data_IF_086525760285
#
_entry.id   IF_086525760285
#
_cell.length_a   1.000
_cell.length_b   1.000
_cell.length_c   1.000
_cell.angle_alpha   90.00
_cell.angle_beta   90.00
_cell.angle_gamma   90.00
#
_symmetry.space_group_name_H-M   'P 1'
#
loop_
_entity.id
_entity.type
_entity.pdbx_description
1 polymer ?
#
# COMPACT_ATOMS: atom_id res chain seq x y z
N UNK A 1 -15.52 -8.40 36.85
CA UNK A 1 -15.02 -7.51 37.68
C UNK A 1 -13.89 -6.59 36.52
N UNK A 2 -13.05 -7.87 35.89
CA UNK A 2 -12.21 -7.66 34.91
C UNK A 2 -12.54 -6.91 33.22
N UNK A 3 -13.77 -7.13 33.18
CA UNK A 3 -14.86 -6.76 32.12
C UNK A 3 -15.50 -5.43 31.79
N UNK A 4 -15.40 -5.29 33.24
CA UNK A 4 -16.16 -3.69 33.61
C UNK A 4 -14.92 -2.50 33.48
N UNK A 5 -13.96 -2.58 34.43
CA UNK A 5 -12.95 -2.18 33.99
C UNK A 5 -12.08 -1.96 32.63
N UNK A 6 -12.11 -3.28 32.16
CA UNK A 6 -11.46 -3.32 30.62
C UNK A 6 -12.62 -2.24 29.68
N UNK A 7 -13.74 -1.88 29.78
CA UNK A 7 -15.08 -1.05 29.14
C UNK A 7 -14.76 0.00 29.32
N UNK A 8 -14.63 0.28 30.80
CA UNK A 8 -14.26 1.94 31.15
C UNK A 8 -12.93 2.38 30.54
N UNK A 9 -11.92 1.71 30.39
CA UNK A 9 -10.66 1.79 30.05
C UNK A 9 -10.85 2.20 28.36
N UNK A 10 -11.13 1.43 27.47
CA UNK A 10 -11.65 1.31 26.19
C UNK A 10 -11.49 2.75 25.85
N UNK A 11 -13.27 3.46 26.85
CA UNK A 11 -13.89 4.80 26.56
C UNK A 11 -13.27 5.64 26.97
N UNK A 12 -12.44 5.80 27.91
CA UNK A 12 -11.76 6.88 28.88
C UNK A 12 -10.43 6.78 28.34
N UNK A 13 -10.08 5.87 27.33
CA UNK A 13 -8.43 6.20 26.93
C UNK A 13 -8.94 6.34 24.98
N UNK A 14 -10.22 6.53 24.92
CA UNK A 14 -10.80 6.50 23.10
C UNK A 14 -9.69 5.59 22.60
N UNK A 15 -9.76 4.37 22.75
CA UNK A 15 -9.15 3.39 22.27
C UNK A 15 -9.89 2.91 21.08
N UNK A 16 -11.56 3.01 21.09
CA UNK A 16 -12.74 2.34 20.24
C UNK A 16 -13.64 2.86 20.39
N UNK A 17 -14.26 3.43 19.16
CA UNK A 17 -15.47 4.03 19.04
C UNK A 17 -16.47 3.40 17.95
N UNK A 18 -17.95 3.63 18.30
CA UNK A 18 -18.34 2.81 17.44
C UNK A 18 -18.50 3.52 15.83
N UNK A 19 -18.53 2.59 15.03
CA UNK A 19 -17.92 3.46 13.12
C UNK A 19 -16.53 2.97 12.92
N UNK A 20 -15.40 2.91 14.22
CA UNK A 20 -14.37 2.52 13.76
C UNK A 20 -14.26 1.11 13.00
N UNK A 21 -13.40 1.03 12.27
CA UNK A 21 -12.96 0.21 10.90
C UNK A 21 -11.93 -0.51 12.35
N UNK A 22 -11.33 -2.25 12.46
CA UNK A 22 -10.40 -2.79 13.01
C UNK A 22 -10.88 -3.38 12.60
N UNK A 23 -9.34 -4.51 13.25
CA UNK A 23 -8.57 -5.48 12.08
C UNK A 23 -8.19 -6.42 14.08
N UNK A 24 -8.77 -7.66 13.93
CA UNK A 24 -7.88 -8.46 15.13
C UNK A 24 -8.74 -10.07 14.86
N UNK A 25 -7.45 -10.17 13.87
CA UNK A 25 -7.26 -12.09 13.39
C UNK A 25 -7.96 -12.71 14.40
N UNK A 26 -6.79 -12.96 15.44
CA UNK A 26 -7.49 -14.17 17.04
C UNK A 26 -8.61 -13.94 17.34
N UNK A 27 -9.44 -13.16 16.52
CA UNK A 27 -10.80 -13.19 17.42
C UNK A 27 -11.97 -13.43 15.66
N UNK A 28 -11.04 -13.43 14.75
CA UNK A 28 -11.81 -13.38 13.32
C UNK A 28 -13.07 -11.93 13.33
N UNK A 29 -12.43 -10.69 13.54
CA UNK A 29 -13.03 -9.27 13.98
C UNK A 29 -12.27 -8.70 12.86
N UNK A 30 -12.76 -7.97 11.78
CA UNK A 30 -12.39 -7.27 10.65
C UNK A 30 -13.30 -6.71 9.93
N UNK A 31 -14.07 -5.70 10.62
CA UNK A 31 -14.72 -4.48 10.15
C UNK A 31 -15.10 -3.60 10.57
N UNK A 32 -16.33 -3.24 10.90
CA UNK A 32 -16.95 -1.40 11.55
C UNK A 32 -17.79 -2.30 12.69
N UNK A 33 -17.16 -2.01 13.72
CA UNK A 33 -17.92 -1.49 15.62
C UNK A 33 -18.84 -0.70 14.89
N UNK A 34 -20.24 -1.52 15.48
CA UNK A 34 -21.10 -1.25 15.74
C UNK A 34 -21.80 -0.83 17.04
N UNK A 35 -21.27 -1.37 17.97
CA UNK A 35 -21.84 -1.05 19.56
C UNK A 35 -20.29 -1.62 20.50
N UNK A 36 -20.25 -0.51 21.33
CA UNK A 36 -19.41 -0.61 22.68
C UNK A 36 -19.73 -0.62 24.14
N UNK A 37 -20.36 -1.74 24.62
CA UNK A 37 -20.39 -1.42 25.95
C UNK A 37 -19.47 -1.87 27.04
N UNK A 38 -20.00 -1.81 28.15
CA UNK A 38 -19.22 -2.23 29.65
C UNK A 38 -18.43 -3.65 29.29
N UNK A 39 -19.70 -4.33 29.00
CA UNK A 39 -19.64 -6.32 28.65
C UNK A 39 -18.92 -6.66 27.36
N UNK A 40 -19.36 -6.00 26.13
CA UNK A 40 -19.64 -6.19 24.90
C UNK A 40 -19.07 -5.41 23.68
N UNK A 41 -18.24 -5.73 22.53
CA UNK A 41 -18.28 -4.80 21.22
C UNK A 41 -18.44 -6.20 20.27
N UNK A 42 -19.07 -5.43 19.91
CA UNK A 42 -19.54 -6.22 18.58
C UNK A 42 -19.31 -5.32 17.08
N UNK A 43 -19.06 -6.12 16.43
CA UNK A 43 -18.32 -5.78 14.94
C UNK A 43 -18.93 -6.60 13.86
N UNK A 44 -19.39 -5.60 13.05
CA UNK A 44 -19.66 -5.96 11.51
C UNK A 44 -18.66 -6.76 10.78
N UNK A 45 -18.18 -7.79 10.29
CA UNK A 45 -17.28 -8.04 9.33
C UNK A 45 -17.54 -7.65 7.86
N UNK A 46 -16.98 -7.66 6.89
CA UNK A 46 -16.70 -7.49 5.64
C UNK A 46 -17.68 -8.22 5.22
N UNK A 47 -18.26 -9.50 5.97
CA UNK A 47 -19.33 -10.41 5.11
C UNK A 47 -20.37 -10.53 5.53
N UNK A 48 -20.46 -9.11 6.24
CA UNK A 48 -22.07 -8.90 7.08
C UNK A 48 -22.57 -9.80 8.61
N UNK A 49 -21.11 -10.77 8.91
CA UNK A 49 -21.60 -11.59 9.93
C UNK A 49 -20.87 -10.45 11.37
N UNK A 50 -21.56 -11.01 12.40
CA UNK A 50 -21.07 -9.77 13.69
C UNK A 50 -20.11 -10.87 14.53
N UNK A 51 -19.12 -10.41 15.03
CA UNK A 51 -18.06 -11.13 15.98
C UNK A 51 -18.31 -10.08 17.12
N UNK A 52 -18.47 -10.56 18.11
CA UNK A 52 -19.19 -10.26 19.42
C UNK A 52 -17.01 -10.25 20.15
N UNK A 53 -16.60 -9.28 20.67
CA UNK A 53 -15.40 -9.61 21.36
C UNK A 53 -15.52 -8.81 22.83
N UNK A 54 -15.07 -9.70 23.89
CA UNK A 54 -15.49 -8.88 25.39
C UNK A 54 -14.33 -7.71 25.26
N UNK A 55 -14.99 -6.72 26.11
CA UNK A 55 -13.57 -5.55 26.32
C UNK A 55 -12.06 -6.13 26.64
N UNK A 56 -12.13 -6.79 27.67
CA UNK A 56 -10.35 -7.56 28.42
C UNK A 56 -9.60 -7.56 27.08
N UNK A 57 -10.44 -8.58 26.04
CA UNK A 57 -9.75 -9.25 24.94
C UNK A 57 -8.82 -7.75 24.07
N UNK A 58 -9.91 -6.42 23.99
CA UNK A 58 -9.11 -5.65 23.22
C UNK A 58 -8.00 -4.55 24.28
N UNK A 59 -8.11 -5.06 25.78
CA UNK A 59 -7.11 -4.24 26.28
C UNK A 59 -6.08 -5.07 26.28
N UNK A 60 -5.89 -6.57 26.66
CA UNK A 60 -5.10 -7.25 27.21
C UNK A 60 -4.23 -7.86 25.47
N UNK A 61 -4.80 -7.71 24.12
CA UNK A 61 -4.42 -8.55 23.32
C UNK A 61 -4.51 -6.94 21.94
N UNK A 62 -2.98 -7.06 21.15
CA UNK A 62 -2.65 -6.04 20.13
C UNK A 62 -4.50 -6.08 19.13
N UNK A 63 -4.90 -4.86 18.77
CA UNK A 63 -5.84 -4.86 17.41
C UNK A 63 -5.77 -3.61 16.38
N UNK A 64 -5.37 -3.58 15.26
CA UNK A 64 -5.44 -2.39 14.64
C UNK A 64 -6.71 -1.91 14.35
N UNK A 65 -6.55 -0.71 14.68
CA UNK A 65 -7.73 0.52 14.34
C UNK A 65 -7.64 1.64 13.03
N UNK A 66 -8.21 1.45 12.43
CA UNK A 66 -7.92 2.02 10.97
C UNK A 66 -8.26 3.57 11.12
N UNK A 67 -8.84 3.95 11.92
CA UNK A 67 -8.66 5.40 12.19
C UNK A 67 -8.42 6.56 11.87
N UNK A 68 -6.98 5.79 12.58
CA UNK A 68 -5.21 6.55 12.22
C UNK A 68 -5.76 6.74 10.45
N UNK A 69 -5.55 5.89 9.79
CA UNK A 69 -5.59 5.43 8.12
C UNK A 69 -6.78 6.37 7.59
N UNK A 70 -7.65 6.65 8.09
CA UNK A 70 -9.24 7.65 7.76
C UNK A 70 -8.32 9.29 7.90
N UNK A 71 -7.73 9.38 9.10
CA UNK A 71 -7.76 10.56 9.89
C UNK A 71 -6.49 11.05 9.38
N UNK A 72 -5.55 10.57 8.47
CA UNK A 72 -4.26 10.77 7.23
C UNK A 72 -4.38 11.21 6.40
N UNK A 73 -3.58 11.39 5.47
CA UNK A 73 -3.72 11.60 3.81
C UNK A 73 -3.98 11.22 3.32
N UNK A 74 -3.45 9.80 3.08
CA UNK A 74 -3.48 8.89 2.13
C UNK A 74 -4.42 7.70 2.31
N UNK A 75 -4.30 6.03 1.75
CA UNK A 75 -4.17 4.91 2.35
C UNK A 75 -3.11 4.02 1.77
N UNK A 76 -2.52 3.24 2.09
CA UNK A 76 -1.08 3.07 1.66
C UNK A 76 -1.09 2.20 0.79
N UNK A 77 -0.40 2.15 -0.38
CA UNK A 77 -0.39 1.13 -1.62
C UNK A 77 0.96 0.68 -1.28
N UNK A 78 0.87 -0.66 -1.23
CA UNK A 78 2.17 -1.85 -1.26
C UNK A 78 2.03 -2.55 -2.24
N UNK A 79 2.53 -2.50 -3.43
CA UNK A 79 2.58 -3.74 -4.49
C UNK A 79 3.59 -3.81 -5.18
N UNK A 80 3.84 -5.28 -5.59
CA UNK A 80 5.00 -5.66 -6.44
C UNK A 80 4.42 -6.43 -7.77
N UNK A 81 5.26 -6.56 -8.22
CA UNK A 81 5.76 -7.20 -9.89
C UNK A 81 7.24 -8.05 -9.70
N UNK A 82 7.26 -8.92 -10.15
CA UNK A 82 8.89 -10.00 -10.52
C UNK A 82 9.07 -9.48 -12.00
N UNK A 83 10.10 -9.07 -11.73
CA UNK A 83 10.76 -8.95 -13.00
C UNK A 83 12.01 -10.08 -13.45
N UNK A 84 11.84 -10.71 -14.52
CA UNK A 84 12.82 -12.04 -14.92
C UNK A 84 13.80 -11.27 -15.18
N UNK A 85 15.13 -11.68 -14.37
CA UNK A 85 16.64 -11.19 -14.26
C UNK A 85 17.50 -11.34 -15.21
N UNK A 86 16.97 -11.85 -16.57
CA UNK A 86 17.85 -12.16 -17.35
C UNK A 86 17.30 -11.22 -18.28
N UNK A 87 16.70 -10.06 -17.90
CA UNK A 87 16.30 -9.38 -19.20
C UNK A 87 16.63 -7.95 -18.47
N UNK A 88 17.03 -7.47 -17.36
CA UNK A 88 18.05 -6.73 -16.54
C UNK A 88 19.50 -6.67 -17.70
N UNK A 89 19.61 -5.67 -17.89
CA UNK A 89 20.65 -5.31 -18.69
C UNK A 89 21.10 -3.88 -18.94
N UNK A 90 22.30 -3.53 -19.78
CA UNK A 90 22.50 -2.44 -19.79
C UNK A 90 21.51 -1.66 -21.46
N UNK A 91 21.31 -0.45 -20.95
CA UNK A 91 20.60 0.38 -22.54
C UNK A 91 21.14 0.41 -23.28
N UNK A 92 20.79 0.30 -24.48
CA UNK A 92 21.70 0.43 -26.02
C UNK A 92 21.78 2.18 -25.96
N UNK A 93 22.77 2.46 -26.46
CA UNK A 93 22.86 3.57 -27.18
C UNK A 93 21.71 4.67 -27.65
N UNK A 94 21.05 4.09 -28.49
CA UNK A 94 20.02 4.20 -29.42
C UNK A 94 18.42 4.08 -28.41
N UNK A 95 18.60 3.19 -27.44
CA UNK A 95 17.25 2.99 -25.81
C UNK A 95 17.49 4.70 -25.31
N UNK A 96 18.76 4.85 -24.78
CA UNK A 96 18.79 5.80 -24.33
C UNK A 96 18.72 7.23 -24.87
N UNK A 97 18.69 7.15 -26.53
CA UNK A 97 18.55 8.45 -27.17
C UNK A 97 16.91 8.66 -27.19
N UNK A 98 16.38 7.53 -27.75
CA UNK A 98 14.89 7.53 -27.57
C UNK A 98 14.11 7.92 -25.78
N UNK A 99 14.65 7.21 -25.08
CA UNK A 99 13.99 7.98 -23.74
C UNK A 99 14.65 9.26 -23.04
N UNK A 100 15.56 9.77 -23.68
CA UNK A 100 16.08 11.35 -23.23
C UNK A 100 14.79 12.29 -24.23
N UNK A 101 14.12 12.02 -25.23
CA UNK A 101 13.08 12.76 -25.80
C UNK A 101 12.00 12.55 -24.70
N UNK A 102 11.82 11.69 -23.76
CA UNK A 102 10.64 11.89 -23.16
C UNK A 102 10.66 12.54 -22.10
N UNK A 103 8.99 13.25 -21.48
CA UNK A 103 9.38 13.99 -20.36
C UNK A 103 9.76 13.64 -19.25
N UNK A 104 9.26 12.09 -19.51
CA UNK A 104 9.63 11.35 -17.76
C UNK A 104 10.90 11.28 -17.64
N UNK A 105 11.88 11.68 -18.38
CA UNK A 105 13.19 11.55 -18.32
C UNK A 105 13.66 13.03 -17.72
N UNK A 106 12.87 14.22 -17.01
CA UNK A 106 13.33 15.12 -16.44
C UNK A 106 13.17 15.00 -14.88
N UNK A 107 14.84 15.29 -14.47
CA UNK A 107 15.15 14.95 -13.44
C UNK A 107 16.16 13.73 -12.88
N UNK A 108 16.33 12.76 -14.49
CA UNK A 108 16.75 11.84 -14.52
C UNK A 108 18.39 11.77 -13.97
N UNK A 109 19.00 11.36 -13.34
CA UNK A 109 20.55 11.73 -12.40
C UNK A 109 21.26 10.05 -13.31
N UNK A 110 22.20 9.99 -14.05
CA UNK A 110 23.18 9.49 -15.29
C UNK A 110 24.14 8.82 -13.86
N UNK A 111 24.01 7.39 -13.84
CA UNK A 111 24.84 6.45 -12.87
C UNK A 111 26.17 6.35 -13.40
N UNK A 112 26.18 6.86 -14.44
CA UNK A 112 27.77 6.17 -15.23
C UNK A 112 28.02 6.35 -16.81
N UNK A 113 28.76 5.52 -18.00
CA UNK A 113 28.46 6.11 -19.31
C UNK A 113 27.38 5.17 -19.28
N UNK A 114 26.93 4.32 -18.88
CA UNK A 114 25.96 3.35 -19.45
C UNK A 114 24.62 2.87 -18.27
N UNK A 115 23.67 2.93 -18.56
CA UNK A 115 22.21 3.28 -17.62
C UNK A 115 21.78 1.44 -17.55
N UNK A 116 21.64 0.83 -16.80
CA UNK A 116 20.55 -0.54 -16.44
C UNK A 116 18.91 0.50 -16.58
N UNK A 117 18.89 -0.67 -17.87
CA UNK A 117 17.39 -0.77 -17.97
C UNK A 117 16.53 -0.66 -16.66
N UNK A 118 16.30 -1.61 -15.59
CA UNK A 118 15.58 -1.26 -14.14
C UNK A 118 15.78 -0.20 -13.80
N UNK A 119 16.77 0.51 -13.34
CA UNK A 119 17.14 2.05 -13.04
C UNK A 119 16.22 2.92 -13.85
N UNK A 120 16.07 3.11 -15.39
CA UNK A 120 15.81 3.62 -15.99
C UNK A 120 14.34 3.59 -16.03
N UNK A 121 13.59 2.43 -15.69
CA UNK A 121 12.26 1.54 -15.35
C UNK A 121 12.02 2.18 -13.92
N UNK A 122 12.36 2.16 -13.13
CA UNK A 122 12.19 2.55 -11.65
C UNK A 122 12.33 4.49 -11.83
N UNK A 123 12.67 5.10 -12.19
CA UNK A 123 12.68 6.16 -12.73
C UNK A 123 11.32 6.85 -13.26
N UNK A 124 11.21 6.15 -14.63
CA UNK A 124 9.71 6.08 -15.44
C UNK A 124 8.27 5.62 -14.04
N UNK A 125 8.65 5.04 -13.13
CA UNK A 125 7.74 4.48 -12.81
C UNK A 125 7.52 5.47 -10.94
N UNK A 126 8.19 5.85 -11.03
CA UNK A 126 8.50 7.02 -9.72
C UNK A 126 8.11 8.13 -10.45
N UNK A 127 8.40 8.57 -12.07
CA UNK A 127 7.64 9.75 -12.31
C UNK A 127 6.16 9.64 -12.57
N UNK A 128 5.87 8.47 -13.22
CA UNK A 128 4.21 8.02 -13.70
C UNK A 128 3.43 8.22 -12.10
N UNK A 129 3.94 7.74 -10.98
CA UNK A 129 2.92 7.40 -9.78
C UNK A 129 3.01 9.46 -9.06
N UNK A 130 3.97 10.05 -9.58
CA UNK A 130 4.25 11.98 -8.86
C UNK A 130 3.18 11.79 -9.61
N UNK A 131 2.83 11.69 -11.20
CA UNK A 131 2.32 12.96 -11.96
C UNK A 131 0.37 12.31 -12.08
N UNK A 132 0.23 10.73 -11.13
CA UNK A 132 -0.87 10.37 -10.83
C UNK A 132 -1.93 11.54 -9.90
N UNK A 133 -2.99 12.27 -10.18
CA UNK A 133 -3.61 12.83 -9.57
C UNK A 133 -4.61 12.84 -8.41
N UNK A 134 -4.38 10.98 -8.46
CA UNK A 134 -5.14 10.35 -7.35
C UNK A 134 -3.94 9.61 -5.99
N UNK A 135 -2.43 9.94 -6.65
CA UNK A 135 -1.72 9.50 -5.52
C UNK A 135 -1.22 10.84 -4.39
N UNK A 136 -1.39 10.96 -3.26
CA UNK A 136 -0.85 11.94 -2.84
C UNK A 136 0.68 12.33 -2.78
N UNK A 137 1.06 13.07 -2.78
CA UNK A 137 2.58 12.99 -3.40
C UNK A 137 3.66 13.92 -2.15
N UNK A 138 2.78 14.33 -1.31
CA UNK A 138 3.54 14.79 -0.32
C UNK A 138 3.70 13.97 1.34
N UNK A 139 3.00 12.23 0.71
CA UNK A 139 3.37 11.32 1.34
C UNK A 139 4.69 10.19 0.90
N UNK A 140 5.29 9.38 1.56
CA UNK A 140 6.27 8.55 0.80
C UNK A 140 5.76 8.19 -0.66
N UNK A 141 6.72 8.23 -1.42
CA UNK A 141 6.48 8.06 -2.64
C UNK A 141 8.11 7.03 -3.34
N UNK A 142 7.80 6.16 -3.58
CA UNK A 142 9.18 5.19 -4.14
C UNK A 142 8.39 3.92 -4.37
N UNK A 143 9.59 3.76 -5.88
CA UNK A 143 9.68 2.72 -6.38
C UNK A 143 11.15 1.87 -5.69
N UNK A 144 11.25 0.68 -5.55
CA UNK A 144 12.05 0.11 -4.48
C UNK A 144 11.99 -0.87 -4.96
N UNK A 145 13.35 -1.83 -5.44
CA UNK A 145 14.32 -3.21 -5.52
C UNK A 145 13.84 -3.96 -4.27
N UNK A 146 13.65 -4.71 -4.45
CA UNK A 146 13.51 -6.00 -3.45
C UNK A 146 14.35 -6.99 -3.38
N UNK A 147 14.36 -7.71 -2.36
CA UNK A 147 15.71 -8.89 -2.77
C UNK A 147 15.23 -9.81 -3.91
N UNK A 148 16.22 -10.37 -4.50
CA UNK A 148 15.39 -11.57 -5.54
C UNK A 148 15.21 -12.74 -5.00
N UNK A 149 14.14 -13.16 -5.52
CA UNK A 149 13.43 -14.51 -5.19
C UNK A 149 13.47 -15.92 -6.25
N UNK A 150 13.36 -16.49 -6.22
CA UNK A 150 13.14 -17.83 -7.35
C UNK A 150 11.81 -17.47 -8.21
N UNK A 151 11.02 -16.04 -8.21
CA UNK A 151 10.09 -16.11 -9.49
C UNK A 151 10.66 -14.55 -9.86
N UNK A 152 11.96 -14.36 -9.53
CA UNK A 152 12.44 -12.76 -10.29
C UNK A 152 12.91 -12.18 -9.02
N UNK A 153 12.87 -10.87 -9.86
CA UNK A 153 13.30 -9.68 -8.82
C UNK A 153 12.10 -8.49 -8.58
N UNK A 154 11.58 -8.60 -7.50
CA UNK A 154 10.49 -8.03 -7.32
C UNK A 154 11.10 -6.54 -7.41
N UNK A 155 10.20 -5.56 -8.24
CA UNK A 155 9.75 -4.15 -8.01
C UNK A 155 8.44 -3.88 -7.02
N UNK A 156 8.81 -2.85 -6.28
CA UNK A 156 8.09 -2.60 -5.60
C UNK A 156 6.99 -0.91 -5.49
N UNK A 157 5.90 -1.16 -5.77
CA UNK A 157 5.44 0.06 -5.77
C UNK A 157 4.90 0.66 -4.08
N UNK A 158 5.58 1.75 -3.58
CA UNK A 158 4.83 2.12 -2.40
C UNK A 158 4.77 3.53 -2.25
N UNK A 159 3.29 3.54 -2.27
CA UNK A 159 2.86 5.13 -2.59
C UNK A 159 1.35 4.99 -1.68
N UNK A 160 0.62 6.15 -1.68
CA UNK A 160 -0.22 6.30 -0.81
C UNK A 160 -1.61 7.03 -1.70
N UNK A 161 -2.82 6.33 -1.63
CA UNK A 161 -3.62 6.73 -2.51
C UNK A 161 -4.06 8.16 -1.64
N UNK A 162 -4.65 9.14 -2.21
CA UNK A 162 -5.36 10.05 -1.92
C UNK A 162 -6.94 9.76 -1.82
N UNK A 163 -7.78 9.21 -2.15
CA UNK A 163 -8.72 8.76 -1.81
C UNK A 163 -8.66 7.79 -1.15
N UNK A 164 -9.23 7.01 0.42
CA UNK A 164 -9.23 6.04 0.87
C UNK A 164 -10.24 5.37 1.05
N UNK A 165 -11.00 5.39 0.06
CA UNK A 165 -12.40 4.51 0.48
C UNK A 165 -12.07 3.21 -0.86
N UNK A 166 -12.26 2.17 0.30
CA UNK A 166 -12.01 0.86 -0.45
C UNK A 166 -12.29 0.77 -2.12
N UNK A 167 -13.18 1.20 -3.08
CA UNK A 167 -13.49 0.26 -3.88
C UNK A 167 -12.18 1.87 -5.11
N UNK A 168 -12.40 3.24 -4.86
CA UNK A 168 -11.23 3.95 -4.97
C UNK A 168 -10.33 3.53 -5.39
N UNK A 169 -9.48 2.86 -3.79
CA UNK A 169 -8.32 2.42 -3.67
C UNK A 169 -8.08 1.68 -4.13
N UNK A 170 -8.77 0.34 -4.54
CA UNK A 170 -8.51 -0.93 -5.43
C UNK A 170 -8.34 -0.82 -6.48
N UNK A 171 -8.84 0.26 -7.41
CA UNK A 171 -9.01 0.22 -8.44
C UNK A 171 -7.60 1.08 -9.18
N UNK A 172 -7.30 2.05 -8.02
CA UNK A 172 -5.74 2.68 -8.73
C UNK A 172 -4.51 1.77 -8.06
N UNK A 173 -4.93 0.56 -7.10
CA UNK A 173 -3.53 -0.02 -7.07
C UNK A 173 -4.30 -1.53 -8.06
N UNK A 174 -5.22 -1.49 -8.72
CA UNK A 174 -4.74 -2.43 -10.20
C UNK A 174 -4.59 -1.81 -11.21
N UNK A 175 -4.84 -0.95 -11.50
CA UNK A 175 -4.32 0.26 -12.43
C UNK A 175 -2.62 0.69 -12.70
N UNK A 176 -2.36 0.26 -11.12
CA UNK A 176 -0.79 1.14 -11.07
C UNK A 176 0.13 -0.07 -11.48
N UNK A 177 -0.75 -1.00 -10.91
CA UNK A 177 0.41 -2.49 -11.09
C UNK A 177 0.48 -3.25 -12.38
N UNK A 178 -1.00 -3.10 -12.89
CA UNK A 178 -1.01 -3.28 -14.49
C UNK A 178 -0.21 -2.40 -15.44
N UNK A 179 -0.41 -0.99 -15.00
CA UNK A 179 0.60 -0.22 -16.28
C UNK A 179 1.80 -0.28 -15.78
N UNK A 180 1.85 -1.06 -14.21
CA UNK A 180 4.09 -1.11 -14.21
C UNK A 180 4.06 -2.25 -15.11
N UNK A 181 3.11 -3.57 -15.58
CA UNK A 181 3.68 -4.58 -16.04
C UNK A 181 3.83 -4.38 -17.26
N UNK A 182 3.17 -3.32 -17.63
CA UNK A 182 2.64 -3.08 -19.70
C UNK A 182 4.01 -2.10 -19.97
N UNK A 183 4.64 -1.57 -18.95
CA UNK A 183 5.50 -0.44 -18.76
C UNK A 183 6.86 -1.39 -19.32
N UNK A 184 7.32 -2.01 -18.02
CA UNK A 184 8.08 -2.66 -18.19
C UNK A 184 9.02 -3.44 -19.70
N UNK A 185 7.67 -3.90 -20.56
CA UNK A 185 8.44 -4.29 -21.52
C UNK A 185 8.60 -2.85 -22.70
N UNK A 186 8.21 -1.60 -22.64
CA UNK A 186 9.11 -0.71 -23.09
C UNK A 186 10.83 -0.42 -22.74
N UNK A 187 11.15 -1.01 -21.45
CA UNK A 187 12.49 -0.79 -21.35
C UNK A 187 13.16 -1.99 -21.43
N UNK A 188 12.54 -3.14 -22.10
CA UNK A 188 12.42 -4.23 -22.66
C UNK A 188 12.76 -5.41 -21.21
N UNK A 189 12.05 -4.84 -20.38
CA UNK A 189 12.21 -6.08 -19.22
C UNK A 189 10.62 -6.86 -19.16
N UNK A 190 11.03 -8.24 -18.50
CA UNK A 190 9.91 -9.23 -19.22
C UNK A 190 9.68 -9.62 -17.75
N UNK A 191 8.25 -10.08 -17.08
CA UNK A 191 8.10 -10.70 -16.09
C UNK A 191 7.80 -12.35 -16.20
#
# INVERSE_FOLDING_TARGET
IMGLVAGVQLSANDMLRPGDWITMPKYGADGTVIEVTLTTVKVRNWDNTITTVPPYALVSDSFQNWRGMRESGGRRVKRSINIDMNTVRFCTPEQMKKFEKQVWMSGFEKTGKEEVNLYVFRHYMEYYLRHNPRVNTELILMVRQLQPTPQGLPIELYFFSANKDWIPYERLQAEAVSYTHLRAHETSLHL
#
